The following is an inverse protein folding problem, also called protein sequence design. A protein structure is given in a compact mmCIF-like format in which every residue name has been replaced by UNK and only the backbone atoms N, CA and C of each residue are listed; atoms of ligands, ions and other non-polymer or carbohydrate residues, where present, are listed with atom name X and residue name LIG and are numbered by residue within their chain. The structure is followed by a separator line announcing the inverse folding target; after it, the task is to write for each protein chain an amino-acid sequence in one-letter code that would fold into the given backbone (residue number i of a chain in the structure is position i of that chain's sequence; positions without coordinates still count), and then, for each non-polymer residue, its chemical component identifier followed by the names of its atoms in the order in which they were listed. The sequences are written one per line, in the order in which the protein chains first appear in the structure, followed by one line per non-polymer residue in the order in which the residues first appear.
data_IF_285074921365
#
_entry.id   IF_285074921365
#
_cell.length_a   1.000
_cell.length_b   1.000
_cell.length_c   1.000
_cell.angle_alpha   90.00
_cell.angle_beta   90.00
_cell.angle_gamma   90.00
#
_symmetry.space_group_name_H-M   'P 1'
#
loop_
_entity.id
_entity.type
_entity.pdbx_description
1 polymer ?
#
# COMPACT_ATOMS: atom_id res chain seq x y z
N UNK A 1 1.89 12.79 7.79
CA UNK A 1 1.87 13.42 6.49
C UNK A 1 3.89 13.73 6.18
N UNK A 2 4.16 13.35 5.05
CA UNK A 2 5.38 13.83 4.48
C UNK A 2 5.74 14.95 4.98
N UNK A 3 6.49 15.69 4.29
CA UNK A 3 7.21 17.25 3.57
C UNK A 3 7.62 16.89 1.79
N UNK A 4 6.81 17.63 0.93
CA UNK A 4 7.16 17.01 -0.31
C UNK A 4 8.53 17.48 -0.61
N UNK A 5 9.54 17.70 0.13
CA UNK A 5 11.18 17.55 -0.31
C UNK A 5 11.31 16.55 0.47
N UNK A 6 11.23 15.57 0.75
CA UNK A 6 11.80 14.26 1.25
C UNK A 6 11.54 13.05 0.31
N UNK A 7 12.45 12.42 -0.53
CA UNK A 7 12.05 11.82 -0.99
C UNK A 7 11.64 10.52 -0.78
N UNK A 8 10.82 10.05 -1.66
CA UNK A 8 10.10 8.51 -0.97
C UNK A 8 10.57 7.58 -0.50
N UNK A 9 11.58 7.38 -0.91
CA UNK A 9 13.50 6.14 -0.57
C UNK A 9 13.21 6.87 0.89
N UNK A 10 13.57 7.67 1.27
CA UNK A 10 14.20 8.42 2.69
C UNK A 10 13.16 8.17 3.48
N UNK A 11 11.52 8.50 2.56
CA UNK A 11 10.35 8.38 3.81
C UNK A 11 9.95 7.15 4.08
N UNK A 12 10.11 6.02 3.28
CA UNK A 12 9.98 4.82 3.10
C UNK A 12 11.03 3.64 4.29
N UNK A 13 11.78 4.17 4.99
CA UNK A 13 12.94 4.04 5.65
C UNK A 13 11.73 4.02 7.38
N UNK A 14 11.42 5.07 7.62
CA UNK A 14 10.15 5.30 8.48
C UNK A 14 9.05 5.02 8.77
N UNK A 15 8.42 4.73 7.37
CA UNK A 15 7.62 3.65 6.73
C UNK A 15 7.49 1.96 7.15
N UNK A 16 8.63 1.03 6.69
CA UNK A 16 8.94 0.57 6.97
C UNK A 16 9.45 -0.15 8.15
N UNK A 17 10.03 1.03 8.75
CA UNK A 17 10.31 0.72 10.09
C UNK A 17 9.01 0.47 11.13
N UNK A 18 8.21 1.17 11.15
CA UNK A 18 7.00 0.82 11.97
C UNK A 18 6.20 -0.18 11.34
N UNK A 19 6.37 -0.30 9.49
CA UNK A 19 5.19 -1.51 9.63
C UNK A 19 6.04 -2.34 10.57
N UNK A 20 7.14 -3.11 10.64
CA UNK A 20 8.05 -4.05 11.54
C UNK A 20 7.41 -4.01 12.60
N UNK A 21 7.77 -2.52 13.24
CA UNK A 21 7.26 -3.04 14.52
C UNK A 21 5.87 -3.09 15.12
N UNK A 22 4.82 -2.93 14.10
CA UNK A 22 3.44 -3.34 14.43
C UNK A 22 2.94 -4.74 13.75
N UNK A 23 3.62 -5.24 12.48
CA UNK A 23 3.29 -6.73 11.60
C UNK A 23 4.84 -7.21 11.21
N UNK A 24 5.00 -7.56 12.69
CA UNK A 24 6.91 -8.34 12.22
C UNK A 24 6.12 -10.15 11.51
N UNK A 25 4.80 -9.96 11.19
CA UNK A 25 4.54 -11.06 10.89
C UNK A 25 4.86 -10.97 8.57
N UNK A 26 5.13 -9.53 8.47
CA UNK A 26 4.56 -9.57 6.88
C UNK A 26 6.46 -9.55 6.84
N UNK A 27 6.68 -10.47 6.02
CA UNK A 27 8.18 -11.12 5.55
C UNK A 27 8.45 -10.10 4.00
N UNK A 28 7.42 -9.91 3.04
CA UNK A 28 7.28 -9.45 2.08
C UNK A 28 6.99 -7.92 1.79
N UNK A 29 7.19 -7.40 0.99
CA UNK A 29 6.30 -6.02 0.56
C UNK A 29 6.90 -6.08 -1.04
N UNK A 30 5.96 -5.71 -1.90
CA UNK A 30 6.57 -5.35 -3.11
C UNK A 30 6.33 -3.71 -3.11
N UNK A 31 7.54 -3.04 -4.03
CA UNK A 31 7.31 -1.54 -4.38
C UNK A 31 7.44 -1.43 -5.93
N UNK A 32 7.60 -0.27 -5.99
CA UNK A 32 7.47 0.50 -7.80
C UNK A 32 9.55 0.54 -8.26
N UNK A 33 9.52 0.57 -8.96
CA UNK A 33 10.95 1.09 -9.82
C UNK A 33 11.24 2.30 -8.71
N UNK A 34 10.39 3.43 -8.16
CA UNK A 34 11.47 4.34 -7.61
C UNK A 34 12.11 4.20 -6.82
N UNK A 35 11.59 3.18 -6.37
CA UNK A 35 12.06 2.65 -4.31
C UNK A 35 13.33 1.84 -4.40
N UNK A 36 13.94 1.69 -5.40
CA UNK A 36 15.42 0.43 -6.01
C UNK A 36 16.77 1.73 -5.09
N UNK A 37 17.28 0.73 -5.08
CA UNK A 37 18.72 1.44 -4.84
C UNK A 37 18.92 0.81 -3.00
N UNK A 38 19.84 1.36 -2.28
CA UNK A 38 20.10 1.07 -0.70
C UNK A 38 19.13 1.47 0.07
N UNK A 39 17.94 1.05 -0.32
CA UNK A 39 16.40 0.87 0.45
C UNK A 39 16.15 -0.95 0.66
N UNK A 40 16.55 -1.33 -0.39
CA UNK A 40 15.99 -2.84 -0.66
C UNK A 40 17.56 -3.63 0.38
N UNK A 41 18.80 -2.95 0.35
CA UNK A 41 19.78 -3.55 1.26
C UNK A 41 19.17 -3.03 2.64
N UNK A 42 19.10 -2.24 2.90
CA UNK A 42 18.48 -1.09 4.42
C UNK A 42 17.09 -2.22 4.69
N UNK A 43 16.79 -2.67 3.93
CA UNK A 43 15.61 -3.65 4.60
C UNK A 43 15.42 -4.74 4.57
N UNK A 44 16.40 -5.56 4.21
CA UNK A 44 17.11 -6.76 4.22
C UNK A 44 17.43 -6.72 5.95
N UNK A 45 18.50 -5.97 5.64
CA UNK A 45 19.76 -5.88 6.89
C UNK A 45 19.41 -5.86 8.32
N UNK A 46 18.62 -4.71 8.05
CA UNK A 46 17.47 -3.93 9.32
C UNK A 46 16.41 -4.49 9.90
N UNK A 47 15.62 -5.09 8.84
CA UNK A 47 14.48 -5.25 9.07
C UNK A 47 13.95 -6.96 8.97
N UNK A 48 14.93 -7.51 8.65
CA UNK A 48 14.79 -9.02 8.00
C UNK A 48 13.67 -9.10 6.90
N UNK A 49 13.23 -7.83 6.14
CA UNK A 49 12.28 -7.69 5.36
C UNK A 49 12.97 -7.63 3.69
N UNK A 50 11.92 -8.84 2.77
CA UNK A 50 11.92 -8.50 1.39
C UNK A 50 11.86 -7.43 0.67
N UNK A 51 12.30 -6.74 0.55
CA UNK A 51 11.66 -5.93 -0.59
C UNK A 51 11.65 -5.77 -1.97
N UNK A 52 10.61 -6.40 -2.27
CA UNK A 52 10.47 -7.04 -4.08
C UNK A 52 9.98 -5.52 -4.88
N UNK A 53 11.25 -5.58 -5.78
CA UNK A 53 10.82 -3.85 -6.97
C UNK A 53 10.35 -4.80 -8.20
N UNK A 54 9.03 -4.22 -8.78
CA UNK A 54 8.43 -4.61 -9.60
C UNK A 54 8.50 -2.91 -10.53
N UNK A 55 9.35 -3.55 -11.90
CA UNK A 55 9.69 -2.82 -12.62
C UNK A 55 9.33 -3.19 -13.96
N UNK A 56 8.47 -1.74 -15.00
CA UNK A 56 8.44 -2.21 -16.03
C UNK A 56 9.87 -2.77 -16.76
N UNK A 57 9.76 -2.69 -17.77
CA UNK A 57 10.60 -3.27 -18.63
C UNK A 57 10.76 -2.27 -19.96
N UNK A 58 12.29 -1.97 -19.54
CA UNK A 58 11.98 -0.98 -21.18
C UNK A 58 11.82 -1.47 -22.25
N UNK A 59 12.29 -2.69 -22.96
CA UNK A 59 11.39 -3.38 -23.98
C UNK A 59 10.39 -3.38 -24.26
N UNK A 60 9.12 -3.18 -23.64
CA UNK A 60 7.97 -3.29 -23.57
C UNK A 60 7.12 -1.87 -24.53
N UNK A 61 6.83 -2.27 -25.78
CA UNK A 61 5.90 -1.36 -26.65
C UNK A 61 4.57 -1.22 -25.90
N UNK A 62 3.85 -0.59 -25.50
CA UNK A 62 2.10 0.00 -24.95
C UNK A 62 2.01 0.03 -23.72
N UNK A 63 0.90 -0.53 -23.43
CA UNK A 63 0.62 -0.31 -22.04
C UNK A 63 0.28 -2.04 -21.32
N UNK A 64 1.52 -2.30 -20.99
CA UNK A 64 1.73 -3.50 -20.08
C UNK A 64 1.25 -3.63 -18.72
N UNK A 65 0.43 -4.36 -18.22
CA UNK A 65 0.05 -4.77 -16.57
C UNK A 65 0.78 -5.15 -16.07
N UNK A 66 1.54 -4.25 -15.18
CA UNK A 66 2.59 -4.97 -14.23
C UNK A 66 1.75 -5.27 -12.90
N UNK A 67 2.85 -6.91 -12.71
CA UNK A 67 2.27 -7.72 -11.77
C UNK A 67 1.93 -7.03 -10.41
N UNK A 68 0.99 -7.40 -9.95
CA UNK A 68 0.28 -7.07 -8.39
C UNK A 68 0.17 -5.10 -8.14
N UNK A 69 0.60 -4.70 -9.19
CA UNK A 69 0.00 -3.15 -9.20
C UNK A 69 -1.20 -3.02 -8.97
N UNK A 70 -2.32 -3.73 -9.68
CA UNK A 70 -3.33 -3.32 -9.54
C UNK A 70 -4.00 -3.81 -8.41
N UNK A 71 -3.22 -4.53 -7.16
CA UNK A 71 -3.15 -4.52 -5.69
C UNK A 71 -3.65 -3.35 -4.99
N UNK A 72 -2.77 -2.38 -5.11
CA UNK A 72 -2.74 -0.99 -4.50
C UNK A 72 -3.73 -0.34 -5.11
N UNK A 73 -3.83 -0.30 -6.48
CA UNK A 73 -5.04 0.64 -7.35
C UNK A 73 -6.42 0.32 -7.04
N UNK A 74 -6.63 -0.99 -6.51
CA UNK A 74 -7.49 -1.22 -6.19
C UNK A 74 -8.28 -1.13 -4.71
N UNK A 75 -7.06 -0.44 -3.81
CA UNK A 75 -7.12 -0.41 -1.99
C UNK A 75 -7.95 0.92 -2.43
N UNK A 76 -6.84 1.63 -3.52
CA UNK A 76 -7.14 3.62 -3.51
C UNK A 76 -8.70 3.25 -3.81
N UNK A 77 -9.03 2.83 -5.27
CA UNK A 77 -10.85 2.43 -5.81
C UNK A 77 -11.29 2.09 -4.71
N UNK A 78 -11.07 1.48 -3.69
CA UNK A 78 -11.52 1.44 -2.17
C UNK A 78 -12.22 2.46 -1.51
N UNK A 79 -11.27 2.96 -1.72
CA UNK A 79 -11.26 4.20 -0.27
C UNK A 79 -11.46 5.57 -1.37
N UNK A 80 -11.64 5.47 -2.76
CA UNK A 80 -12.27 6.69 -3.28
C UNK A 80 -13.83 6.35 -3.50
N UNK A 81 -14.49 5.08 -3.29
CA UNK A 81 -16.11 4.57 -3.12
C UNK A 81 -16.28 5.03 -2.11
N UNK A 82 -15.74 5.62 -0.96
CA UNK A 82 -15.81 5.85 0.22
C UNK A 82 -16.09 7.58 0.11
N UNK A 83 -17.19 7.92 -0.17
CA UNK A 83 -17.40 9.26 -0.62
C UNK A 83 -16.42 10.39 -0.05
N UNK A 84 -16.01 10.26 1.28
CA UNK A 84 -15.18 11.07 2.14
C UNK A 84 -13.84 11.27 1.71
N UNK A 85 -13.37 10.64 1.49
CA UNK A 85 -11.53 9.83 1.11
C UNK A 85 -12.03 10.14 -0.37
N UNK A 86 -12.54 10.15 -1.20
CA UNK A 86 -12.52 10.86 -2.79
C UNK A 86 -11.98 11.94 -3.27
N UNK A 87 -11.78 12.73 -2.23
CA UNK A 87 -10.72 14.24 -1.69
C UNK A 87 -10.13 14.13 -0.51
N UNK A 88 -9.20 14.70 -0.05
CA UNK A 88 -9.00 14.65 1.55
C UNK A 88 -9.27 16.16 1.89
N UNK A 89 -10.30 16.42 2.76
CA UNK A 89 -11.17 17.17 3.24
C UNK A 89 -10.48 17.49 4.82
N UNK A 90 -9.82 16.81 5.56
CA UNK A 90 -9.09 16.59 6.66
C UNK A 90 -7.77 17.55 6.79
N UNK A 91 -8.16 18.72 7.49
CA UNK A 91 -7.08 19.47 7.67
C UNK A 91 -5.64 18.98 8.68
N UNK A 92 -5.99 17.95 9.70
CA UNK A 92 -4.96 16.76 10.24
C UNK A 92 -4.69 15.93 9.65
N UNK A 93 -3.23 15.40 9.85
CA UNK A 93 -2.96 13.87 9.24
C UNK A 93 -4.03 12.81 10.00
N UNK A 94 -3.84 13.15 11.47
CA UNK A 94 -4.75 11.91 12.37
C UNK A 94 -5.98 12.07 12.27
N UNK A 95 -6.79 12.76 11.11
CA UNK A 95 -8.18 12.86 10.85
C UNK A 95 -7.86 11.84 9.60
N UNK A 96 -7.18 12.55 8.71
CA UNK A 96 -7.29 11.51 7.54
C UNK A 96 -6.83 10.02 7.04
N UNK A 97 -5.96 9.63 8.30
CA UNK A 97 -5.47 8.66 8.78
C UNK A 97 -6.85 7.69 9.38
N UNK A 98 -7.29 8.01 10.51
CA UNK A 98 -8.78 7.45 11.46
C UNK A 98 -10.20 7.45 9.53
N UNK A 99 -10.08 8.34 9.32
CA UNK A 99 -10.72 8.09 7.76
C UNK A 99 -10.83 6.87 7.29
N UNK A 100 -9.30 7.27 6.26
CA UNK A 100 -8.89 5.49 5.93
C UNK A 100 -8.68 4.26 6.54
N UNK A 101 -9.13 4.38 8.12
CA UNK A 101 -9.53 2.50 8.88
C UNK A 101 -10.66 2.67 9.07
N UNK A 102 -11.42 4.25 8.59
CA UNK A 102 -12.99 3.48 9.26
C UNK A 102 -13.67 3.08 7.90
N UNK A 103 -12.91 3.53 6.90
CA UNK A 103 -13.58 2.70 5.49
C UNK A 103 -12.68 1.34 5.46
N UNK A 104 -11.56 1.05 5.62
CA UNK A 104 -11.18 -0.07 5.62
C UNK A 104 -11.94 -0.98 6.82
N UNK A 105 -12.48 -0.58 7.72
CA UNK A 105 -13.06 -1.54 8.60
C UNK A 105 -14.72 -1.82 8.36
N UNK A 106 -15.27 -0.35 7.67
CA UNK A 106 -16.42 -0.74 6.91
C UNK A 106 -16.53 -1.48 5.91
N UNK A 107 -15.82 -1.46 5.32
CA UNK A 107 -15.34 -2.31 4.13
C UNK A 107 -15.00 -4.16 4.47
N UNK A 108 -14.66 -3.99 5.43
CA UNK A 108 -14.10 -5.74 5.76
C UNK A 108 -15.47 -5.90 6.73
N UNK A 109 -15.97 -5.26 7.67
CA UNK A 109 -17.33 -5.78 7.81
C UNK A 109 -18.29 -6.02 7.23
N UNK A 110 -18.10 -5.67 5.85
CA UNK A 110 -19.50 -6.14 4.78
C UNK A 110 -18.74 -7.42 4.03
N UNK A 111 -17.75 -7.65 3.95
CA UNK A 111 -16.80 -8.92 3.37
C UNK A 111 -17.20 -9.91 4.65
N UNK A 112 -17.18 -9.89 5.61
CA UNK A 112 -17.35 -10.99 6.62
C UNK A 112 -19.00 -11.38 6.29
N UNK A 113 -19.43 -10.36 6.76
CA UNK A 113 -21.19 -10.61 6.90
C UNK A 113 -21.48 -10.78 5.19
N UNK A 114 -20.89 -11.07 4.17
CA UNK A 114 -21.52 -11.39 2.59
C UNK A 114 -21.46 -12.78 2.76
N UNK A 115 -22.55 -13.48 2.59
CA UNK A 115 -23.28 -14.83 2.44
C UNK A 115 -22.46 -15.43 1.57
N UNK A 116 -21.50 -16.61 2.14
CA UNK A 116 -20.66 -17.44 1.38
C UNK A 116 -21.63 -17.90 0.51
N UNK A 117 -21.21 -17.42 -1.16
CA UNK A 117 -22.31 -17.91 -2.52
C UNK A 117 -22.32 -19.41 -1.92
N UNK A 118 -23.59 -19.82 -1.91
CA UNK A 118 -23.39 -21.24 -1.53
C UNK A 118 -22.95 -21.99 -2.63
N UNK A 119 -22.00 -22.89 -3.07
CA UNK A 119 -21.79 -23.69 -3.67
C UNK A 119 -23.36 -24.18 -5.04
N UNK A 120 -23.26 -23.72 -6.22
CA UNK A 120 -23.48 -24.23 -7.03
C UNK A 120 -22.87 -25.52 -7.50
N UNK A 121 -23.25 -26.85 -6.84
CA UNK A 121 -23.04 -27.98 -7.77
C UNK A 121 -24.15 -28.16 -8.93
#
# INVERSE_FOLDING_TARGET
MTAANIPDRDAAIGLLGRLRSLHHEITLVWADGGYTGGLVDWAKEKLDLTLQIVKRTDDMEGFVVLPRRWVVERTFAWLMHSRRLARDYETLPAASEAMIRWSMITRMGRRLARPRAGGRR
#
